data_IF_438780230151
#
_entry.id   IF_438780230151
#
_cell.length_a   1.000
_cell.length_b   1.000
_cell.length_c   1.000
_cell.angle_alpha   90.00
_cell.angle_beta   90.00
_cell.angle_gamma   90.00
#
_symmetry.space_group_name_H-M   'P 1'
#
loop_
_entity.id
_entity.type
_entity.pdbx_description
1 polymer ?
#
# COMPACT_ATOMS: atom_id res chain seq x y z
N UNK A 1 16.23 47.48 -27.81
CA UNK A 1 16.92 46.56 -26.93
C UNK A 1 16.08 45.10 -26.54
N UNK A 2 14.54 45.27 -27.13
CA UNK A 2 13.66 44.07 -26.13
C UNK A 2 14.16 42.73 -27.39
N UNK A 3 14.57 43.42 -28.86
CA UNK A 3 14.75 42.63 -29.77
C UNK A 3 16.13 41.50 -29.32
N UNK A 4 16.88 42.20 -29.17
CA UNK A 4 18.08 41.29 -28.46
C UNK A 4 17.67 40.22 -27.20
N UNK A 5 17.07 40.55 -26.15
CA UNK A 5 16.58 40.05 -25.22
C UNK A 5 15.59 38.62 -26.19
N UNK A 6 15.15 38.33 -26.83
CA UNK A 6 14.32 37.92 -27.72
C UNK A 6 15.29 36.88 -28.11
N UNK A 7 16.26 37.32 -29.06
CA UNK A 7 16.99 36.48 -29.80
C UNK A 7 17.56 35.44 -28.66
N UNK A 8 18.20 36.20 -27.46
CA UNK A 8 18.64 35.25 -26.69
C UNK A 8 17.95 34.30 -25.56
N UNK A 9 16.85 34.65 -25.23
CA UNK A 9 15.81 33.93 -25.08
C UNK A 9 15.30 32.64 -26.30
N UNK A 10 15.33 32.89 -26.86
CA UNK A 10 15.14 31.92 -28.44
C UNK A 10 16.33 31.03 -28.46
N UNK A 11 17.23 31.54 -28.36
CA UNK A 11 18.77 31.04 -28.65
C UNK A 11 18.81 29.54 -27.53
N UNK A 12 18.23 30.29 -26.38
CA UNK A 12 18.70 29.48 -24.82
C UNK A 12 17.36 28.45 -24.79
N UNK A 13 16.19 28.75 -25.13
CA UNK A 13 15.00 27.60 -25.28
C UNK A 13 15.40 26.41 -26.20
N UNK A 14 15.85 27.07 -27.60
CA UNK A 14 15.97 25.76 -28.67
C UNK A 14 17.29 24.75 -28.08
N UNK A 15 18.27 25.55 -27.41
CA UNK A 15 19.56 24.47 -27.33
C UNK A 15 19.16 23.87 -26.25
N UNK A 16 18.59 24.13 -25.19
CA UNK A 16 18.44 23.58 -23.55
C UNK A 16 17.90 22.23 -23.97
N UNK A 17 16.57 22.24 -24.40
CA UNK A 17 16.27 20.79 -24.94
C UNK A 17 17.53 19.30 -25.48
N UNK A 18 17.97 20.02 -26.79
CA UNK A 18 19.58 19.49 -26.96
C UNK A 18 20.72 19.09 -26.39
N UNK A 19 20.64 19.72 -25.67
CA UNK A 19 21.67 19.68 -24.72
C UNK A 19 21.59 18.78 -23.44
N UNK A 20 20.93 19.65 -22.91
CA UNK A 20 20.03 19.01 -21.81
C UNK A 20 19.40 17.58 -21.44
N UNK A 21 18.81 17.58 -22.75
CA UNK A 21 16.82 16.53 -22.71
C UNK A 21 16.45 17.26 -21.86
N UNK A 22 14.93 16.22 -22.29
CA UNK A 22 13.72 17.10 -21.65
C UNK A 22 13.75 16.10 -20.49
N UNK A 23 13.69 16.33 -18.89
CA UNK A 23 13.51 15.73 -17.96
C UNK A 23 11.82 14.74 -18.16
N UNK A 24 12.25 13.60 -18.10
CA UNK A 24 11.73 12.52 -18.21
C UNK A 24 10.53 12.52 -17.06
N UNK A 25 9.48 13.54 -17.32
CA UNK A 25 8.35 12.83 -15.97
C UNK A 25 7.68 11.79 -16.68
N UNK A 26 8.12 10.78 -15.55
CA UNK A 26 7.00 9.26 -15.35
C UNK A 26 6.16 9.67 -14.68
N UNK A 27 5.10 9.43 -15.84
CA UNK A 27 3.63 9.67 -15.26
C UNK A 27 3.62 8.45 -14.16
N UNK A 28 2.50 8.61 -13.71
CA UNK A 28 2.46 7.68 -12.68
C UNK A 28 1.68 6.42 -13.22
N UNK A 29 1.91 5.15 -12.92
CA UNK A 29 1.58 3.72 -14.01
C UNK A 29 0.43 3.44 -14.15
N UNK A 30 -0.74 4.35 -13.18
CA UNK A 30 -1.85 3.91 -12.99
C UNK A 30 -2.86 5.37 -13.63
N UNK A 31 -2.57 6.53 -14.49
CA UNK A 31 -2.76 7.12 -14.89
C UNK A 31 -2.85 7.08 -16.52
N UNK A 32 -3.94 7.47 -17.15
CA UNK A 32 -4.69 6.52 -18.30
C UNK A 32 -4.33 7.78 -18.82
N UNK A 33 -4.41 7.40 -20.50
CA UNK A 33 -4.20 8.55 -21.80
C UNK A 33 -5.18 9.33 -21.75
N UNK A 34 -6.39 9.03 -21.33
CA UNK A 34 -8.00 9.76 -21.60
C UNK A 34 -7.55 11.02 -20.48
N UNK A 35 -7.11 10.27 -19.21
CA UNK A 35 -6.72 11.12 -18.20
C UNK A 35 -5.81 12.33 -18.43
N UNK A 36 -4.80 11.67 -18.77
CA UNK A 36 -3.74 13.16 -20.05
C UNK A 36 -4.93 13.79 -21.02
N UNK A 37 -5.23 13.54 -21.55
CA UNK A 37 -6.08 14.13 -22.78
C UNK A 37 -6.84 15.18 -21.89
N UNK A 38 -7.76 14.82 -21.04
CA UNK A 38 -8.29 16.13 -19.62
C UNK A 38 -7.74 16.97 -18.93
N UNK A 39 -6.56 16.62 -18.81
CA UNK A 39 -5.75 17.55 -17.79
C UNK A 39 -5.27 18.01 -19.08
N UNK A 40 -4.80 18.03 -20.35
CA UNK A 40 -4.72 19.39 -21.20
C UNK A 40 -5.55 20.48 -21.67
N UNK A 41 -6.83 19.53 -22.53
CA UNK A 41 -7.97 20.01 -22.20
C UNK A 41 -8.40 21.23 -20.88
N UNK A 42 -8.21 20.74 -19.83
CA UNK A 42 -8.40 21.60 -18.65
C UNK A 42 -7.15 23.14 -18.92
N UNK A 43 -6.21 22.49 -19.14
CA UNK A 43 -4.82 23.87 -19.28
C UNK A 43 -5.55 24.68 -20.67
N UNK A 44 -5.89 24.18 -21.53
CA UNK A 44 -6.22 25.06 -22.79
C UNK A 44 -7.45 25.85 -22.59
N UNK A 45 -8.52 25.52 -21.44
CA UNK A 45 -9.46 26.54 -21.18
C UNK A 45 -8.82 27.45 -19.75
N UNK A 46 -8.01 26.88 -18.96
CA UNK A 46 -7.12 27.98 -18.47
C UNK A 46 -6.60 28.95 -19.00
N UNK A 47 -6.06 29.06 -20.09
CA UNK A 47 -5.77 29.73 -20.80
C UNK A 47 -6.40 30.30 -21.66
N UNK A 48 -7.88 30.39 -21.93
CA UNK A 48 -8.88 31.28 -22.54
C UNK A 48 -9.56 31.82 -21.16
N UNK A 49 -9.16 31.84 -20.01
CA UNK A 49 -9.42 32.36 -18.62
C UNK A 49 -8.41 33.58 -18.82
N UNK A 50 -7.61 33.49 -18.69
CA UNK A 50 -6.38 34.22 -18.53
C UNK A 50 -6.58 35.57 -19.98
N UNK A 51 -6.62 35.14 -21.15
CA UNK A 51 -6.47 35.77 -22.27
C UNK A 51 -7.90 36.55 -22.23
N UNK A 52 -8.86 36.60 -21.56
CA UNK A 52 -10.23 36.96 -21.48
C UNK A 52 -10.41 38.59 -21.35
N UNK A 53 -10.55 39.13 -22.02
CA UNK A 53 -11.08 40.91 -21.99
C UNK A 53 -11.58 41.03 -21.07
N UNK A 54 -13.09 40.69 -21.07
CA UNK A 54 -14.47 41.12 -20.63
C UNK A 54 -14.79 40.39 -19.45
N UNK A 55 -15.90 40.96 -18.24
CA UNK A 55 -16.19 40.71 -17.51
C UNK A 55 -16.81 39.28 -17.97
N UNK A 56 -17.86 39.15 -18.65
CA UNK A 56 -18.94 38.32 -19.14
C UNK A 56 -18.12 36.93 -19.48
N UNK A 57 -17.11 37.66 -21.00
CA UNK A 57 -16.57 36.47 -21.42
C UNK A 57 -15.36 35.02 -20.42
N UNK A 58 -14.93 36.12 -19.11
CA UNK A 58 -14.25 35.73 -18.18
C UNK A 58 -15.01 34.88 -17.76
N UNK A 59 -16.65 35.32 -17.34
CA UNK A 59 -17.33 34.23 -16.54
C UNK A 59 -17.48 32.83 -17.40
N UNK A 60 -17.76 32.82 -19.05
CA UNK A 60 -17.88 32.38 -19.62
C UNK A 60 -16.76 30.97 -19.29
N UNK A 61 -15.94 31.53 -19.71
CA UNK A 61 -14.41 30.49 -20.17
C UNK A 61 -14.51 30.01 -18.46
N UNK A 62 -14.65 30.89 -17.44
CA UNK A 62 -14.40 30.44 -15.78
C UNK A 62 -15.72 29.06 -15.58
N UNK A 63 -16.57 29.27 -16.03
CA UNK A 63 -17.75 27.98 -16.27
C UNK A 63 -17.55 26.37 -16.59
N UNK A 64 -16.66 26.86 -18.10
CA UNK A 64 -16.54 25.90 -18.84
C UNK A 64 -15.34 25.26 -18.57
N UNK A 65 -13.99 26.34 -17.58
CA UNK A 65 -12.97 25.40 -17.15
C UNK A 65 -13.46 24.71 -15.80
N UNK A 66 -14.42 24.96 -14.83
CA UNK A 66 -14.69 24.16 -14.04
C UNK A 66 -15.60 22.84 -14.06
N UNK A 67 -16.12 22.36 -15.29
CA UNK A 67 -16.76 21.35 -15.66
C UNK A 67 -15.81 20.57 -15.99
N UNK A 68 -14.56 21.10 -17.01
CA UNK A 68 -13.51 20.27 -17.80
C UNK A 68 -12.78 19.71 -16.43
N UNK A 69 -12.46 20.60 -15.09
CA UNK A 69 -12.02 20.52 -14.16
C UNK A 69 -12.22 19.74 -12.85
N UNK A 70 -14.14 19.69 -12.99
CA UNK A 70 -14.86 18.32 -12.16
C UNK A 70 -14.35 17.16 -12.77
N UNK A 71 -14.45 17.42 -14.60
CA UNK A 71 -14.37 15.63 -14.91
C UNK A 71 -12.75 15.20 -14.68
N UNK A 72 -11.81 16.19 -15.20
CA UNK A 72 -10.26 15.81 -14.81
C UNK A 72 -10.17 14.92 -13.26
N UNK A 73 -10.91 15.94 -12.11
CA UNK A 73 -11.27 15.37 -11.02
C UNK A 73 -11.63 13.65 -10.57
N UNK A 74 -12.84 13.52 -11.67
CA UNK A 74 -13.85 12.78 -11.66
C UNK A 74 -12.61 11.34 -12.39
N UNK A 75 -12.17 11.52 -13.34
CA UNK A 75 -11.13 10.18 -14.05
C UNK A 75 -9.73 9.89 -13.39
N UNK A 76 -9.16 10.47 -12.70
CA UNK A 76 -7.94 10.99 -11.77
C UNK A 76 -8.96 9.96 -10.73
N UNK A 77 -9.80 9.83 -10.22
CA UNK A 77 -10.23 9.28 -8.89
C UNK A 77 -10.34 7.70 -9.73
N UNK A 78 -11.24 7.12 -10.93
CA UNK A 78 -11.27 6.86 -11.48
C UNK A 78 -10.23 5.51 -11.56
N UNK A 79 -9.40 6.20 -12.43
CA UNK A 79 -8.05 5.66 -13.07
C UNK A 79 -7.48 5.21 -11.78
N UNK A 80 -7.35 6.02 -10.51
CA UNK A 80 -6.51 5.10 -9.02
C UNK A 80 -7.34 3.83 -8.57
N UNK A 81 -8.32 3.76 -9.27
CA UNK A 81 -9.46 2.77 -8.66
C UNK A 81 -9.69 1.71 -9.18
N UNK A 82 -9.41 1.79 -10.57
CA UNK A 82 -9.01 0.63 -11.77
C UNK A 82 -7.63 0.25 -10.96
N UNK A 83 -6.61 1.02 -10.89
CA UNK A 83 -5.15 0.66 -10.75
C UNK A 83 -4.93 -0.34 -9.53
N UNK A 84 -6.10 0.34 -8.01
CA UNK A 84 -6.36 -0.87 -7.24
C UNK A 84 -6.89 -1.95 -7.44
N UNK A 85 -7.64 -2.27 -8.19
CA UNK A 85 -8.74 -3.12 -8.12
C UNK A 85 -8.26 -4.19 -8.94
N UNK A 86 -7.51 -3.70 -9.93
CA UNK A 86 -6.26 -4.76 -10.71
C UNK A 86 -4.76 -4.92 -9.98
N UNK A 87 -4.30 -4.50 -9.38
CA UNK A 87 -3.73 -5.08 -8.17
C UNK A 87 -4.13 -6.14 -7.54
N UNK A 88 -5.38 -5.53 -6.66
CA UNK A 88 -5.86 -7.11 -5.42
C UNK A 88 -6.47 -7.77 -6.71
N UNK A 89 -6.99 -7.51 -7.44
CA UNK A 89 -7.38 -9.08 -8.40
C UNK A 89 -5.98 -9.91 -8.66
N UNK A 90 -4.62 -8.93 -9.02
CA UNK A 90 -3.26 -9.74 -9.39
C UNK A 90 -3.01 -10.54 -8.17
N UNK A 91 -3.06 -9.90 -6.99
CA UNK A 91 -2.96 -10.37 -5.57
C UNK A 91 -3.57 -11.75 -5.50
N UNK A 92 -5.11 -11.39 -5.52
CA UNK A 92 -5.61 -12.99 -5.22
C UNK A 92 -4.94 -13.89 -6.02
N UNK A 93 -5.18 -13.93 -7.06
CA UNK A 93 -4.39 -15.13 -8.44
C UNK A 93 -3.02 -15.31 -7.99
N UNK A 94 -1.92 -14.29 -7.42
CA UNK A 94 -1.04 -15.09 -7.23
C UNK A 94 -1.20 -15.87 -5.99
N UNK A 95 -1.81 -15.78 -5.03
CA UNK A 95 -1.98 -16.31 -3.37
C UNK A 95 -2.91 -17.98 -4.17
N UNK A 96 -3.70 -18.13 -4.83
CA UNK A 96 -4.19 -18.82 -5.03
C UNK A 96 -3.13 -20.01 -6.53
N UNK A 97 -2.11 -19.68 -6.85
CA UNK A 97 -1.43 -20.26 -7.58
C UNK A 97 -0.34 -20.44 -6.47
N UNK A 98 -0.02 -20.25 -4.96
CA UNK A 98 0.94 -19.88 -4.42
C UNK A 98 2.50 -19.35 -4.17
N UNK A 99 1.95 -18.39 -5.34
CA UNK A 99 3.62 -17.15 -5.93
C UNK A 99 3.18 -16.32 -4.93
N UNK A 100 4.20 -16.66 -3.48
CA UNK A 100 4.10 -15.97 -2.27
C UNK A 100 5.23 -14.85 -2.76
N UNK A 101 5.89 -14.94 -3.34
CA UNK A 101 7.00 -13.54 -4.13
C UNK A 101 6.01 -12.19 -4.55
N UNK A 102 5.15 -12.54 -5.61
CA UNK A 102 4.49 -11.63 -6.41
C UNK A 102 3.47 -10.96 -5.00
N UNK A 103 2.80 -12.04 -4.52
CA UNK A 103 1.55 -11.56 -3.58
C UNK A 103 2.12 -10.55 -2.53
N UNK A 104 3.66 -10.90 -1.96
CA UNK A 104 4.34 -10.13 -1.56
C UNK A 104 4.57 -8.55 -1.68
N UNK A 105 4.72 -8.59 -3.28
CA UNK A 105 5.13 -7.25 -3.39
C UNK A 105 4.09 -6.58 -4.00
N UNK A 106 3.21 -7.02 -4.38
CA UNK A 106 2.14 -6.44 -4.45
C UNK A 106 1.27 -5.93 -3.44
N UNK A 107 1.38 -6.57 -2.34
CA UNK A 107 0.81 -6.23 -0.83
C UNK A 107 1.60 -5.08 -0.55
N UNK A 108 2.67 -5.02 -0.93
CA UNK A 108 4.03 -3.90 -0.42
C UNK A 108 3.14 -2.82 -1.26
N UNK A 109 3.10 -2.76 -2.14
CA UNK A 109 2.38 -1.77 -3.57
C UNK A 109 1.22 -1.09 -2.77
N UNK A 110 0.44 -1.81 -2.74
CA UNK A 110 -0.87 -1.54 -2.21
C UNK A 110 -1.12 -0.62 -0.69
N UNK A 111 0.00 -1.61 -0.13
CA UNK A 111 -0.08 -0.72 1.68
C UNK A 111 0.51 0.46 1.46
N UNK A 112 1.25 0.87 0.80
CA UNK A 112 1.83 2.33 0.50
C UNK A 112 3.03 2.29 1.19
N UNK A 113 3.73 3.38 1.29
CA UNK A 113 4.89 3.56 2.29
C UNK A 113 4.21 3.85 3.81
N UNK A 114 3.84 3.02 4.42
CA UNK A 114 4.22 2.97 6.09
C UNK A 114 5.49 3.28 6.95
N UNK A 115 5.21 4.44 7.26
CA UNK A 115 6.80 5.00 8.02
C UNK A 115 7.23 3.58 8.86
N UNK A 116 8.36 3.01 8.25
CA UNK A 116 9.35 2.21 8.82
C UNK A 116 9.53 2.69 10.46
N UNK A 117 8.61 2.10 11.40
CA UNK A 117 8.80 2.06 12.60
C UNK A 117 10.16 1.38 12.42
N UNK A 118 11.41 1.49 11.86
CA UNK A 118 12.71 0.67 12.80
C UNK A 118 12.55 0.92 13.78
N UNK A 119 11.62 -0.36 14.68
CA UNK A 119 12.49 -1.03 15.61
C UNK A 119 13.79 -1.67 15.90
N UNK A 120 14.79 -0.78 16.57
CA UNK A 120 15.76 -1.24 16.38
C UNK A 120 16.32 -2.55 17.18
N UNK A 121 16.84 -3.65 16.44
CA UNK A 121 17.28 -5.10 16.75
C UNK A 121 17.91 -4.72 17.96
N UNK A 122 18.28 -5.40 18.97
CA UNK A 122 18.81 -5.87 19.37
C UNK A 122 20.04 -6.80 19.52
N UNK A 123 21.33 -6.65 19.87
CA UNK A 123 22.25 -7.78 19.88
C UNK A 123 22.32 -8.62 21.03
N UNK A 124 22.35 -10.00 20.80
CA UNK A 124 22.39 -11.01 21.75
C UNK A 124 22.84 -10.15 23.51
N UNK A 125 23.70 -9.27 23.47
CA UNK A 125 24.41 -8.11 24.49
C UNK A 125 23.53 -7.49 24.96
N UNK A 126 22.37 -7.13 24.14
CA UNK A 126 21.39 -5.88 25.03
C UNK A 126 21.78 -4.75 24.02
N UNK A 127 22.62 -4.65 23.09
CA UNK A 127 22.87 -3.39 22.27
C UNK A 127 22.27 -2.88 21.18
N UNK A 128 22.14 -2.28 20.97
CA UNK A 128 21.02 -1.52 19.76
C UNK A 128 21.95 -1.99 18.65
N UNK A 129 21.16 -2.26 17.79
CA UNK A 129 22.24 -2.56 16.13
C UNK A 129 21.47 -1.85 15.16
N UNK A 130 22.25 -0.72 14.47
CA UNK A 130 21.57 0.10 13.63
C UNK A 130 21.91 -0.29 12.31
N UNK A 131 22.83 -0.86 11.56
CA UNK A 131 23.18 -1.48 10.49
C UNK A 131 22.50 -2.44 10.37
N UNK A 132 21.69 -2.28 8.77
CA UNK A 132 20.94 -3.54 8.43
C UNK A 132 21.73 -4.87 8.20
N UNK A 133 22.89 -5.01 7.37
CA UNK A 133 23.88 -5.70 7.65
C UNK A 133 24.02 -6.89 8.93
N UNK A 134 24.44 -6.30 10.07
CA UNK A 134 24.20 -6.60 11.41
C UNK A 134 23.35 -7.11 11.73
N UNK A 135 22.11 -6.51 11.51
CA UNK A 135 20.33 -6.71 11.73
C UNK A 135 20.66 -8.32 11.11
N UNK A 136 20.77 -8.34 10.11
CA UNK A 136 20.92 -9.89 8.73
C UNK A 136 21.37 -10.79 9.90
N UNK A 137 22.56 -10.82 10.00
CA UNK A 137 23.48 -11.64 11.00
C UNK A 137 22.64 -11.63 12.12
N UNK A 138 22.43 -11.07 13.13
CA UNK A 138 21.73 -11.18 14.45
C UNK A 138 20.19 -12.03 13.94
N UNK A 139 19.73 -11.96 13.09
CA UNK A 139 18.53 -13.03 12.98
C UNK A 139 19.16 -13.80 12.54
N UNK A 140 19.89 -14.51 11.44
CA UNK A 140 20.73 -15.67 11.36
C UNK A 140 21.22 -16.34 12.03
N UNK A 141 21.56 -15.98 13.37
CA UNK A 141 22.07 -16.11 14.63
C UNK A 141 21.19 -16.53 15.67
N UNK A 142 19.84 -16.02 15.64
CA UNK A 142 18.68 -16.19 16.40
C UNK A 142 18.14 -17.20 16.07
N UNK A 143 17.89 -17.48 14.44
CA UNK A 143 17.19 -18.56 13.71
C UNK A 143 17.95 -19.89 13.84
N UNK A 144 19.18 -19.62 13.85
CA UNK A 144 20.00 -20.82 14.05
C UNK A 144 20.13 -21.61 15.22
N UNK A 145 19.77 -20.60 16.04
CA UNK A 145 19.97 -21.16 17.80
C UNK A 145 18.59 -21.71 17.97
N UNK A 146 17.58 -21.34 17.68
CA UNK A 146 15.91 -21.50 17.51
C UNK A 146 16.00 -23.02 17.41
N UNK A 147 16.37 -23.04 15.99
CA UNK A 147 15.63 -24.05 15.00
C UNK A 147 16.65 -25.38 15.18
N UNK A 148 18.00 -24.97 15.37
CA UNK A 148 18.99 -26.16 14.98
C UNK A 148 18.98 -26.82 16.70
N UNK A 149 18.69 -26.27 17.82
CA UNK A 149 18.47 -26.46 19.29
C UNK A 149 18.91 -28.15 19.04
N UNK A 150 20.07 -28.80 19.62
CA UNK A 150 20.05 -29.71 19.89
C UNK A 150 19.12 -30.67 21.10
N UNK A 151 18.76 -31.95 21.19
CA UNK A 151 17.68 -32.29 21.58
C UNK A 151 18.35 -32.33 23.10
N UNK A 152 17.67 -31.72 24.19
CA UNK A 152 18.36 -31.68 25.90
C UNK A 152 18.70 -32.85 26.13
N UNK A 153 20.24 -33.15 26.26
CA UNK A 153 20.37 -34.30 27.55
C UNK A 153 19.78 -34.24 28.48
N UNK A 154 19.15 -33.72 29.23
CA UNK A 154 17.96 -34.16 30.30
C UNK A 154 16.56 -34.07 29.39
N UNK A 155 16.13 -34.58 29.00
CA UNK A 155 14.98 -34.97 28.86
C UNK A 155 13.98 -34.26 30.08
N UNK A 156 13.15 -33.38 29.55
CA UNK A 156 12.24 -32.49 31.19
C UNK A 156 11.72 -33.42 31.66
N UNK A 157 12.30 -33.66 33.28
CA UNK A 157 11.11 -34.53 33.97
C UNK A 157 10.08 -34.37 34.06
N UNK A 158 9.01 -34.67 32.89
CA UNK A 158 7.59 -34.20 33.11
C UNK A 158 7.09 -35.48 33.77
N UNK A 159 6.72 -34.97 34.83
CA UNK A 159 6.18 -36.18 36.15
C UNK A 159 4.75 -36.31 35.20
N UNK A 160 4.19 -37.23 35.34
CA UNK A 160 3.42 -37.75 34.70
C UNK A 160 2.14 -36.95 35.47
N UNK A 161 1.66 -36.27 34.28
CA UNK A 161 0.13 -35.83 35.23
C UNK A 161 -0.67 -36.65 35.67
N UNK A 162 -1.34 -36.57 36.57
CA UNK A 162 -2.27 -37.78 37.27
C UNK A 162 -3.46 -37.79 35.91
N UNK A 163 -3.25 -39.50 35.84
CA UNK A 163 -4.22 -40.16 34.80
C UNK A 163 -5.65 -39.66 35.38
N UNK A 164 -6.29 -39.14 34.53
CA UNK A 164 -7.78 -39.11 35.13
C UNK A 164 -7.97 -37.96 35.69
N UNK A 165 -8.51 -36.62 35.15
CA UNK A 165 -9.64 -36.28 35.55
C UNK A 165 -10.65 -36.71 35.19
N UNK A 166 -11.36 -36.47 36.09
CA UNK A 166 -12.90 -37.27 35.82
C UNK A 166 -13.60 -36.48 34.96
N UNK A 167 -13.48 -35.82 33.96
CA UNK A 167 -14.03 -35.41 32.84
C UNK A 167 -14.83 -36.75 32.26
N UNK A 168 -16.26 -36.51 32.21
CA UNK A 168 -17.05 -37.25 31.34
C UNK A 168 -16.79 -37.16 29.93
N UNK A 169 -16.22 -37.73 29.44
CA UNK A 169 -15.88 -37.35 27.73
C UNK A 169 -17.10 -38.15 26.91
N UNK A 170 -18.29 -38.84 27.91
CA UNK A 170 -18.99 -39.55 26.85
C UNK A 170 -20.40 -37.88 26.43
N UNK A 171 -20.87 -39.01 25.27
CA UNK A 171 -22.24 -38.46 25.53
C UNK A 171 -22.66 -37.54 26.16
N UNK A 172 -23.41 -36.13 26.82
CA UNK A 172 -24.26 -36.47 27.48
C UNK A 172 -25.69 -36.53 27.89
N UNK A 173 -25.91 -37.14 29.18
CA UNK A 173 -27.20 -38.00 29.34
C UNK A 173 -28.18 -37.22 29.44
N UNK A 174 -29.61 -38.41 29.15
CA UNK A 174 -30.87 -37.62 28.92
C UNK A 174 -30.80 -36.71 30.60
N UNK A 175 -30.45 -36.95 31.37
CA UNK A 175 -30.85 -35.92 32.95
C UNK A 175 -30.05 -34.62 32.30
N UNK A 176 -28.53 -34.70 32.25
CA UNK A 176 -28.10 -33.19 31.79
C UNK A 176 -28.64 -32.80 30.96
N UNK A 177 -29.32 -33.50 30.02
CA UNK A 177 -30.35 -32.29 28.96
C UNK A 177 -31.72 -31.55 29.35
N UNK A 178 -31.99 -32.42 30.48
CA UNK A 178 -33.13 -31.74 31.18
C UNK A 178 -32.91 -30.78 31.95
N UNK A 179 -31.63 -31.05 32.92
CA UNK A 179 -31.03 -30.04 33.90
C UNK A 179 -31.28 -28.62 33.23
N UNK A 180 -30.29 -28.62 32.15
CA UNK A 180 -29.46 -27.42 31.07
C UNK A 180 -30.55 -26.98 30.80
N UNK A 181 -31.65 -27.82 29.99
CA UNK A 181 -32.85 -27.35 29.71
C UNK A 181 -33.58 -26.56 30.83
N UNK A 182 -33.93 -26.68 32.07
CA UNK A 182 -34.69 -26.25 33.24
C UNK A 182 -33.45 -25.33 33.47
N UNK A 183 -32.28 -24.72 33.70
CA UNK A 183 -31.54 -23.63 33.70
C UNK A 183 -31.64 -22.63 32.90
N UNK A 184 -31.74 -23.05 31.20
CA UNK A 184 -32.11 -22.43 30.10
C UNK A 184 -33.20 -21.49 30.16
N UNK A 185 -34.42 -22.16 30.87
CA UNK A 185 -36.16 -22.15 30.69
C UNK A 185 -36.46 -22.45 31.61
N UNK A 186 -36.15 -21.26 32.61
CA UNK A 186 -36.57 -21.74 34.11
C UNK A 186 -38.14 -21.49 34.12
N UNK A 187 -38.75 -22.74 35.02
CA UNK A 187 -40.06 -22.97 35.02
C UNK A 187 -40.73 -22.04 34.79
N UNK A 188 -41.79 -22.49 34.15
CA UNK A 188 -43.22 -22.17 33.99
C UNK A 188 -43.54 -22.25 34.89
#
# INVERSE_FOLDING_TARGET
MESNWKGIKEAITSTCPEVLGHKKHHHKEWITVDTLDNIQERRNKKAAINISQTRAKKAKAQAEYTEVNKQVKRSIRTDKRKYMEDLATTAGKAAREGNMRQLCDITKKLSGNRRKLERPVKSKGGEVITNTEKQRSRWVEHFKELLNRPASLNPPNIEAAPTDLPINVGPPTRIDRVQTKSQLYGSL
#
